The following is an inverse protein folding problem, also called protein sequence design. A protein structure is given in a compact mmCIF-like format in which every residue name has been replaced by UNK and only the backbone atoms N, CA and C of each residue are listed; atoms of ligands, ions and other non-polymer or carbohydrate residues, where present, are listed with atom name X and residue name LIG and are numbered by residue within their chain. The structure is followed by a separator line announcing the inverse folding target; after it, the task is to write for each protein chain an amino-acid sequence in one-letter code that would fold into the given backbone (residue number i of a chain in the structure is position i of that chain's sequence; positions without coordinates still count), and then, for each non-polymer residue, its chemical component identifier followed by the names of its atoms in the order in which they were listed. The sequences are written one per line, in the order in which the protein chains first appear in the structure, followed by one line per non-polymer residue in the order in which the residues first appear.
data_IF_948785989754
#
_entry.id   IF_948785989754
#
_cell.length_a   1.000
_cell.length_b   1.000
_cell.length_c   1.000
_cell.angle_alpha   90.00
_cell.angle_beta   90.00
_cell.angle_gamma   90.00
#
_symmetry.space_group_name_H-M   'P 1'
#
loop_
_entity.id
_entity.type
_entity.pdbx_description
1 polymer ?
#
# COMPACT_ATOMS: atom_id res chain seq x y z
N UNK A 1 28.60 14.59 -16.66
CA UNK A 1 29.32 13.45 -16.45
C UNK A 1 28.83 12.53 -18.22
N UNK A 2 29.93 12.56 -18.69
CA UNK A 2 29.91 11.47 -19.90
C UNK A 2 29.95 10.12 -19.68
N UNK A 3 29.10 9.74 -19.26
CA UNK A 3 29.38 8.22 -18.68
C UNK A 3 27.61 7.83 -18.80
N UNK A 4 27.82 6.69 -19.63
CA UNK A 4 26.68 5.94 -19.67
C UNK A 4 25.61 5.49 -18.64
N UNK A 5 24.58 6.07 -18.27
CA UNK A 5 23.67 5.42 -17.24
C UNK A 5 23.74 4.15 -16.67
N UNK A 6 23.77 3.02 -17.56
CA UNK A 6 23.48 1.74 -17.43
C UNK A 6 24.99 1.52 -16.60
N UNK A 7 26.26 2.16 -16.68
CA UNK A 7 27.26 1.42 -16.41
C UNK A 7 27.18 1.98 -14.67
N UNK A 8 26.71 3.63 -14.68
CA UNK A 8 26.32 4.23 -13.44
C UNK A 8 25.74 3.41 -12.47
N UNK A 9 24.75 2.72 -13.52
CA UNK A 9 23.50 1.59 -12.61
C UNK A 9 23.84 0.71 -11.92
N UNK A 10 24.94 0.11 -12.66
CA UNK A 10 25.94 -0.92 -12.35
C UNK A 10 26.80 -0.81 -11.30
N UNK A 11 27.49 0.04 -11.62
CA UNK A 11 28.46 1.08 -10.73
C UNK A 11 27.87 0.97 -8.77
N UNK A 12 26.95 1.57 -9.25
CA UNK A 12 26.48 1.72 -8.08
C UNK A 12 25.40 0.08 -7.17
N UNK A 13 24.98 -0.57 -7.73
CA UNK A 13 24.55 -1.89 -7.71
C UNK A 13 25.64 -2.75 -7.11
N UNK A 14 26.75 -2.60 -7.48
CA UNK A 14 28.23 -3.45 -6.93
C UNK A 14 28.63 -2.60 -5.85
N UNK A 15 28.94 -1.24 -5.61
CA UNK A 15 29.32 -0.93 -4.42
C UNK A 15 27.82 -0.15 -4.06
N UNK A 16 27.54 -0.79 -3.83
CA UNK A 16 25.83 -1.04 -2.38
C UNK A 16 25.57 -2.10 -2.25
N UNK A 17 26.07 -3.36 -2.43
CA UNK A 17 26.06 -5.08 -2.62
C UNK A 17 25.11 -5.30 -3.19
N UNK A 18 23.91 -4.61 -4.32
CA UNK A 18 22.73 -4.80 -4.27
C UNK A 18 21.80 -4.36 -3.40
N UNK A 19 22.24 -3.28 -2.60
CA UNK A 19 21.24 -2.96 -1.62
C UNK A 19 20.72 -1.59 -1.90
N UNK A 20 20.31 -1.50 -3.36
CA UNK A 20 20.04 -0.19 -4.22
C UNK A 20 18.01 -0.15 -4.44
N UNK A 21 17.50 0.58 -3.66
CA UNK A 21 15.91 1.02 -3.51
C UNK A 21 16.07 1.43 -4.85
N UNK A 22 14.63 1.67 -5.33
CA UNK A 22 13.84 1.99 -6.57
C UNK A 22 12.55 1.81 -6.54
N UNK A 23 12.28 3.19 -6.87
CA UNK A 23 10.86 3.54 -7.34
C UNK A 23 10.46 2.77 -8.88
N UNK A 24 9.81 1.63 -9.07
CA UNK A 24 9.41 1.57 -10.61
C UNK A 24 8.09 2.01 -10.94
N UNK A 25 8.42 2.92 -12.13
CA UNK A 25 6.93 3.37 -12.41
C UNK A 25 6.97 2.38 -13.67
N UNK A 26 6.72 1.12 -13.07
CA UNK A 26 6.28 0.32 -14.40
C UNK A 26 4.84 -0.22 -14.75
N UNK A 27 4.07 0.75 -14.02
CA UNK A 27 2.47 0.09 -13.86
C UNK A 27 1.75 1.13 -14.60
N UNK A 28 1.03 1.21 -15.74
CA UNK A 28 -0.04 2.22 -16.12
C UNK A 28 -0.96 2.47 -14.88
N UNK A 29 -1.57 3.53 -15.45
CA UNK A 29 -3.05 3.95 -15.18
C UNK A 29 -4.01 2.76 -14.75
N UNK A 30 -4.00 2.38 -15.96
CA UNK A 30 -5.08 1.33 -16.17
C UNK A 30 -4.86 0.32 -15.80
N UNK A 31 -3.62 -0.30 -15.45
CA UNK A 31 -3.06 -2.25 -15.08
C UNK A 31 -3.34 -1.65 -12.85
N UNK A 32 -3.07 -0.04 -13.05
CA UNK A 32 -3.53 -0.05 -11.59
C UNK A 32 -5.33 0.10 -10.88
N UNK A 33 -5.81 0.62 -12.26
CA UNK A 33 -7.56 0.41 -11.73
C UNK A 33 -7.86 -0.94 -11.47
N UNK A 34 -7.12 -1.85 -12.31
CA UNK A 34 -7.63 -3.21 -13.05
C UNK A 34 -7.51 -4.16 -11.46
N UNK A 35 -6.15 -3.49 -11.11
CA UNK A 35 -6.00 -4.11 -10.28
C UNK A 35 -6.71 -3.58 -9.01
N UNK A 36 -6.85 -2.34 -8.68
CA UNK A 36 -7.66 -1.72 -7.53
C UNK A 36 -9.13 -2.90 -7.81
N UNK A 37 -9.62 -2.99 -8.54
CA UNK A 37 -11.34 -3.37 -9.27
C UNK A 37 -11.56 -4.72 -8.22
N UNK A 38 -10.39 -5.33 -8.97
CA UNK A 38 -10.46 -7.03 -9.10
C UNK A 38 -10.74 -7.01 -7.72
N UNK A 39 -12.05 -8.18 -7.27
CA UNK A 39 -12.66 -8.22 -6.35
C UNK A 39 -11.46 -9.51 -5.64
N UNK A 40 -10.56 -9.43 -6.18
CA UNK A 40 -10.04 -10.58 -4.90
C UNK A 40 -8.69 -9.58 -4.20
N UNK A 41 -8.88 -8.32 -4.70
CA UNK A 41 -7.30 -7.38 -3.90
C UNK A 41 -7.66 -6.94 -2.64
N UNK A 42 -6.50 -7.28 -1.88
CA UNK A 42 -6.29 -6.68 -0.62
C UNK A 42 -5.38 -5.41 -0.81
N UNK A 43 -5.66 -4.29 0.15
CA UNK A 43 -4.92 -3.32 0.43
C UNK A 43 -3.77 -3.52 1.36
N UNK A 44 -2.81 -3.34 1.43
CA UNK A 44 -1.39 -3.14 1.60
C UNK A 44 -0.68 -2.28 1.78
N UNK A 45 0.17 -1.26 2.74
CA UNK A 45 1.07 0.17 2.52
C UNK A 45 2.20 -0.04 1.68
N UNK A 46 2.60 -1.54 2.56
CA UNK A 46 4.19 -2.10 2.00
C UNK A 46 5.16 -1.02 2.40
N UNK A 47 4.90 -0.56 3.62
CA UNK A 47 5.42 0.32 4.35
C UNK A 47 6.47 0.07 4.69
N UNK A 48 7.75 0.70 5.06
CA UNK A 48 8.79 0.24 5.68
C UNK A 48 8.74 1.47 7.06
N UNK A 49 9.16 0.44 8.21
CA UNK A 49 9.53 1.62 9.51
C UNK A 49 10.96 2.39 8.79
N UNK A 50 11.23 3.83 8.96
CA UNK A 50 12.16 4.25 8.54
C UNK A 50 12.64 5.09 9.69
N UNK A 51 13.55 4.98 10.31
CA UNK A 51 14.40 6.32 11.63
C UNK A 51 13.78 7.76 11.35
N UNK A 52 13.95 8.41 12.04
CA UNK A 52 13.84 9.72 11.97
C UNK A 52 14.92 10.39 11.63
N UNK A 53 16.31 9.61 11.77
CA UNK A 53 17.20 10.56 11.29
C UNK A 53 17.80 9.69 9.71
N UNK A 54 17.20 8.82 9.29
CA UNK A 54 17.97 8.02 7.86
C UNK A 54 17.46 9.05 6.83
N UNK A 55 18.70 9.05 6.15
CA UNK A 55 18.87 9.30 4.44
C UNK A 55 17.88 8.87 3.06
N UNK A 56 17.21 7.85 3.84
CA UNK A 56 16.22 6.84 2.99
C UNK A 56 14.99 7.78 3.32
N UNK A 57 14.27 8.43 1.37
CA UNK A 57 13.09 8.63 1.50
C UNK A 57 12.20 8.00 1.40
N UNK A 58 11.34 7.71 2.38
CA UNK A 58 10.18 6.65 2.70
C UNK A 58 9.09 6.92 1.50
N UNK A 59 9.08 5.63 1.14
CA UNK A 59 7.87 4.76 0.37
C UNK A 59 6.52 6.03 0.50
N UNK A 60 6.18 7.08 -0.18
CA UNK A 60 4.66 7.77 0.10
C UNK A 60 3.35 6.78 0.56
N UNK A 61 3.45 5.95 0.10
CA UNK A 61 2.99 4.81 0.69
C UNK A 61 2.93 4.24 2.09
N UNK A 62 4.12 4.65 2.87
CA UNK A 62 4.08 4.03 4.12
C UNK A 62 3.31 4.46 4.99
N UNK A 63 2.51 5.72 4.95
CA UNK A 63 1.74 6.55 5.90
C UNK A 63 0.37 6.88 5.34
N UNK A 64 0.19 6.72 4.16
CA UNK A 64 -1.20 6.80 2.96
C UNK A 64 -1.99 6.01 2.52
N UNK A 65 -1.77 4.63 2.32
CA UNK A 65 -2.13 4.30 1.79
C UNK A 65 -3.92 3.70 1.88
N UNK A 66 -3.95 3.61 3.42
CA UNK A 66 -5.54 3.45 3.47
C UNK A 66 -6.55 4.36 3.40
N UNK A 67 -5.92 5.75 3.39
CA UNK A 67 -6.42 7.36 3.22
C UNK A 67 -6.80 7.18 2.04
N UNK A 68 -5.39 6.86 1.39
CA UNK A 68 -5.98 7.22 -0.01
C UNK A 68 -6.83 6.35 -0.57
N UNK A 69 -6.90 5.44 -0.50
CA UNK A 69 -7.67 4.27 -0.47
C UNK A 69 -9.45 4.84 -0.42
N UNK A 70 -9.66 5.29 1.27
CA UNK A 70 -11.18 5.88 0.86
C UNK A 70 -11.06 7.31 0.48
N UNK A 71 -10.27 8.09 0.51
CA UNK A 71 -10.02 9.42 -0.32
C UNK A 71 -10.43 9.34 -1.61
N UNK A 72 -9.50 8.72 -2.24
CA UNK A 72 -9.35 8.81 -3.78
C UNK A 72 -10.20 7.86 -4.51
N UNK A 73 -9.81 6.79 -4.01
CA UNK A 73 -10.58 5.56 -4.78
C UNK A 73 -11.89 4.99 -4.84
N UNK A 74 -12.44 5.68 -3.64
CA UNK A 74 -13.85 5.38 -3.02
C UNK A 74 -14.46 6.86 -3.35
N UNK A 75 -14.09 8.05 -2.79
CA UNK A 75 -15.01 9.21 -2.56
C UNK A 75 -14.49 10.07 -3.64
N UNK A 76 -13.55 10.08 -4.66
CA UNK A 76 -13.38 11.16 -5.39
C UNK A 76 -13.28 9.92 -7.02
N UNK A 77 -12.68 9.32 -7.30
CA UNK A 77 -13.02 8.46 -8.08
C UNK A 77 -13.97 7.50 -7.97
N UNK A 78 -15.00 6.84 -7.63
CA UNK A 78 -15.62 5.85 -7.45
C UNK A 78 -15.50 4.66 -7.59
N UNK A 79 -14.63 4.21 -7.91
CA UNK A 79 -13.76 2.91 -8.02
C UNK A 79 -14.61 2.25 -7.19
N UNK A 80 -14.31 1.94 -6.01
CA UNK A 80 -14.62 0.96 -5.07
C UNK A 80 -15.98 1.46 -4.25
N UNK A 81 -17.08 0.87 -3.62
CA UNK A 81 -17.64 1.04 -2.68
C UNK A 81 -16.88 1.52 -1.22
N UNK A 82 -17.62 2.59 -0.09
CA UNK A 82 -16.81 2.18 0.90
C UNK A 82 -17.05 1.17 1.67
N UNK A 83 -18.19 0.47 1.09
CA UNK A 83 -18.30 -1.01 2.53
C UNK A 83 -17.05 -2.28 1.80
N UNK A 84 -16.78 -2.12 0.35
CA UNK A 84 -16.40 -3.56 0.07
C UNK A 84 -14.63 -3.00 0.17
N UNK A 85 -14.49 -1.30 0.10
CA UNK A 85 -12.73 -0.96 0.34
C UNK A 85 -12.86 -1.04 2.00
N UNK A 86 -13.79 -1.11 2.62
CA UNK A 86 -13.42 -1.17 4.20
C UNK A 86 -13.31 -3.14 4.46
N UNK A 87 -14.24 -3.80 3.79
CA UNK A 87 -14.05 -5.23 3.61
C UNK A 87 -12.83 -5.98 2.96
N UNK A 88 -11.67 -5.06 1.94
CA UNK A 88 -10.71 -5.95 1.95
C UNK A 88 -9.79 -4.91 2.19
N UNK A 89 -9.89 -4.30 3.28
CA UNK A 89 -8.73 -3.67 4.61
C UNK A 89 -9.11 -4.33 5.81
N UNK A 90 -10.33 -5.05 5.89
CA UNK A 90 -10.87 -5.53 7.35
C UNK A 90 -10.84 -6.96 7.76
N UNK A 91 -11.90 -7.37 6.95
CA UNK A 91 -12.68 -8.63 7.41
C UNK A 91 -11.78 -9.45 6.26
N UNK A 92 -11.70 -9.12 4.99
CA UNK A 92 -11.28 -9.92 4.61
C UNK A 92 -9.43 -10.40 4.26
N UNK A 93 -8.38 -9.74 4.70
CA UNK A 93 -7.73 -10.17 5.12
C UNK A 93 -7.48 -10.71 6.45
N UNK A 94 -8.31 -10.71 7.43
CA UNK A 94 -8.77 -11.59 8.55
C UNK A 94 -9.16 -13.00 8.16
N UNK A 95 -9.46 -12.98 7.53
CA UNK A 95 -10.23 -14.40 6.62
C UNK A 95 -8.97 -15.29 5.71
N UNK A 96 -8.27 -14.61 5.74
CA UNK A 96 -7.12 -15.37 4.55
C UNK A 96 -6.05 -15.67 5.23
N UNK A 97 -5.86 -14.63 6.56
CA UNK A 97 -4.64 -14.45 7.83
C UNK A 97 -4.95 -15.81 8.64
N UNK A 98 -6.49 -16.07 8.53
CA UNK A 98 -7.01 -17.39 10.13
C UNK A 98 -7.45 -16.31 10.62
N UNK A 99 -7.34 -15.26 11.23
CA UNK A 99 -7.65 -14.70 12.38
C UNK A 99 -9.10 -14.46 12.54
N UNK A 100 -9.87 -15.43 13.34
CA UNK A 100 -10.70 -16.04 13.60
C UNK A 100 -11.93 -14.46 14.66
N UNK A 101 -11.15 -14.04 15.07
CA UNK A 101 -11.29 -12.87 16.17
C UNK A 101 -11.30 -11.54 15.95
N UNK A 102 -10.74 -11.05 14.78
CA UNK A 102 -10.47 -9.77 14.41
C UNK A 102 -11.37 -9.17 12.86
N UNK A 103 -11.02 -8.22 12.13
CA UNK A 103 -11.83 -7.36 11.04
C UNK A 103 -13.07 -7.56 11.16
N UNK A 104 -13.82 -7.71 12.07
CA UNK A 104 -15.35 -7.42 12.06
C UNK A 104 -15.85 -6.43 13.21
N UNK A 105 -16.84 -6.24 13.04
CA UNK A 105 -17.80 -5.85 14.27
C UNK A 105 -18.21 -6.48 14.90
N UNK A 106 -18.35 -7.37 15.85
CA UNK A 106 -19.13 -8.30 16.25
C UNK A 106 -18.59 -8.72 17.43
N UNK A 107 -19.56 -9.01 18.19
CA UNK A 107 -19.25 -9.60 20.05
C UNK A 107 -18.27 -10.76 19.81
N UNK A 108 -17.35 -10.98 20.53
CA UNK A 108 -16.36 -11.57 20.56
C UNK A 108 -15.47 -11.74 19.72
N UNK A 109 -15.28 -10.09 18.85
CA UNK A 109 -14.31 -10.15 18.52
C UNK A 109 -13.08 -9.04 18.76
N UNK A 110 -11.76 -9.05 18.61
CA UNK A 110 -11.08 -7.74 19.45
C UNK A 110 -11.71 -6.64 19.22
N UNK A 111 -11.73 -5.46 19.90
CA UNK A 111 -12.28 -4.08 19.88
C UNK A 111 -10.77 -3.18 18.86
N UNK A 112 -10.46 -3.58 17.84
CA UNK A 112 -10.20 -3.45 16.29
C UNK A 112 -10.64 -2.07 15.81
N UNK A 113 -10.47 -0.92 16.54
CA UNK A 113 -11.76 0.06 15.92
C UNK A 113 -11.33 1.06 15.30
N UNK A 114 -11.29 1.81 13.86
CA UNK A 114 -11.04 2.72 13.36
C UNK A 114 -12.03 3.68 13.20
N UNK A 115 -12.36 5.16 13.97
CA UNK A 115 -13.35 5.98 13.43
C UNK A 115 -12.37 7.38 12.52
N UNK A 116 -13.55 7.54 11.79
CA UNK A 116 -13.01 8.23 10.41
C UNK A 116 -14.00 9.01 9.89
N UNK A 117 -13.77 10.21 9.18
CA UNK A 117 -14.40 11.07 9.02
C UNK A 117 -14.83 10.66 6.67
N UNK A 118 -15.78 10.38 6.39
CA UNK A 118 -15.84 9.86 5.44
C UNK A 118 -16.04 10.94 3.99
N UNK A 119 -16.20 12.02 4.70
CA UNK A 119 -16.25 13.54 3.63
C UNK A 119 -14.85 13.95 3.23
#
# INVERSE_FOLDING_TARGET
LDIDPRQVLIEVLIEQEGAVGGTYLSMTEEDNILTITHPLTMFASDGKIIPENSEIFPNPYTNGTFTKVLGKYVREEKLLTLHDAIRRMTSYPAQKLGLKDRGLLREGCCADITIFDEN
#
